data_IF_130384497959
#
_entry.id   IF_130384497959
#
_cell.length_a   1.000
_cell.length_b   1.000
_cell.length_c   1.000
_cell.angle_alpha   90.00
_cell.angle_beta   90.00
_cell.angle_gamma   90.00
#
_symmetry.space_group_name_H-M   'P 1'
#
loop_
_entity.id
_entity.type
_entity.pdbx_description
1 polymer ?
#
# COMPACT_ATOMS: atom_id res chain seq x y z
N UNK A 1 -2.80 26.45 -1.66
CA UNK A 1 -2.74 25.88 -0.14
C UNK A 1 -2.14 24.31 0.01
N UNK A 2 -1.49 25.32 1.00
CA UNK A 2 -1.01 23.91 1.23
C UNK A 2 -1.78 22.84 2.61
N UNK A 3 -1.71 21.16 2.17
CA UNK A 3 -2.72 20.75 2.83
C UNK A 3 -2.22 20.74 4.45
N UNK A 4 -3.36 21.14 5.58
CA UNK A 4 -3.29 21.74 6.95
C UNK A 4 -2.99 20.55 7.54
N UNK A 5 -3.31 19.11 6.61
CA UNK A 5 -2.79 18.36 8.24
C UNK A 5 -1.48 17.19 7.80
N UNK A 6 -1.15 16.77 8.33
CA UNK A 6 -0.28 15.70 8.29
C UNK A 6 -1.02 14.77 7.98
N UNK A 7 -0.05 13.72 6.69
CA UNK A 7 -0.88 12.43 6.99
C UNK A 7 0.25 11.39 7.05
N UNK A 8 -0.16 10.40 7.86
CA UNK A 8 0.81 8.76 8.00
C UNK A 8 0.14 7.64 7.16
N UNK A 9 0.79 6.80 7.15
CA UNK A 9 0.27 5.75 7.27
C UNK A 9 1.24 4.34 7.77
N UNK A 10 0.21 3.44 8.38
CA UNK A 10 0.71 2.32 9.66
C UNK A 10 0.43 1.24 8.40
N UNK A 11 1.32 0.47 8.28
CA UNK A 11 0.85 -1.33 7.94
C UNK A 11 1.28 -2.17 8.95
N UNK A 12 0.40 -3.13 8.97
CA UNK A 12 -0.15 -3.97 9.99
C UNK A 12 -0.27 -5.37 9.08
N UNK A 13 0.11 -6.61 9.54
CA UNK A 13 -0.64 -7.87 8.77
C UNK A 13 -1.94 -7.85 9.69
N UNK A 14 -3.28 -8.57 9.12
CA UNK A 14 -4.15 -8.96 9.88
C UNK A 14 -4.17 -10.33 9.84
N UNK A 15 -4.43 -11.40 11.33
CA UNK A 15 -5.11 -12.30 11.84
C UNK A 15 -6.21 -12.65 11.15
N UNK A 16 -6.05 -13.55 9.94
CA UNK A 16 -7.69 -14.08 9.14
C UNK A 16 -8.11 -15.37 9.59
N UNK A 17 -9.37 -15.99 9.57
CA UNK A 17 -9.67 -17.50 9.62
C UNK A 17 -9.63 -17.66 8.23
N UNK A 18 -9.99 -19.10 7.82
CA UNK A 18 -10.12 -19.20 6.45
C UNK A 18 -11.39 -18.52 5.84
N UNK A 19 -12.72 -18.44 6.90
CA UNK A 19 -14.03 -17.89 5.76
C UNK A 19 -13.86 -16.37 5.84
N UNK A 20 -12.89 -15.67 7.11
CA UNK A 20 -12.67 -14.17 6.82
C UNK A 20 -12.05 -14.38 5.84
N UNK A 21 -11.04 -15.31 5.20
CA UNK A 21 -10.36 -15.07 3.88
C UNK A 21 -11.14 -15.06 2.65
N UNK A 22 -11.85 -16.44 2.49
CA UNK A 22 -13.03 -16.42 1.59
C UNK A 22 -13.86 -14.86 1.51
N UNK A 23 -13.76 -14.91 2.27
CA UNK A 23 -15.01 -13.17 2.00
C UNK A 23 -14.29 -11.55 1.83
N UNK A 24 -12.75 -12.25 2.75
CA UNK A 24 -11.98 -10.73 1.62
C UNK A 24 -11.60 -11.04 -0.10
N UNK A 25 -11.27 -12.20 0.02
CA UNK A 25 -11.00 -12.77 -1.64
C UNK A 25 -12.00 -12.01 -2.64
N UNK A 26 -13.28 -12.87 -2.22
CA UNK A 26 -14.28 -12.09 -2.73
C UNK A 26 -14.54 -10.54 -3.14
N UNK A 27 -14.58 -9.80 -1.68
CA UNK A 27 -14.85 -8.49 -1.69
C UNK A 27 -13.22 -7.69 -2.09
N UNK A 28 -12.45 -8.57 -2.62
CA UNK A 28 -11.48 -8.06 -3.30
C UNK A 28 -11.41 -8.44 -5.18
N UNK A 29 -12.25 -9.46 -5.58
CA UNK A 29 -12.58 -9.73 -6.66
C UNK A 29 -13.44 -8.57 -7.22
N UNK A 30 -14.85 -8.94 -6.35
CA UNK A 30 -15.70 -7.89 -6.68
C UNK A 30 -15.38 -6.25 -6.79
N UNK A 31 -14.37 -5.53 -5.83
CA UNK A 31 -13.88 -4.59 -6.19
C UNK A 31 -13.02 -4.52 -7.33
N UNK A 32 -12.28 -5.35 -7.82
CA UNK A 32 -11.60 -5.01 -9.34
C UNK A 32 -12.56 -5.22 -10.29
N UNK A 33 -13.70 -6.02 -10.16
CA UNK A 33 -14.51 -5.59 -11.24
C UNK A 33 -15.50 -4.45 -11.05
N UNK A 34 -15.25 -4.21 -10.16
CA UNK A 34 -16.38 -2.53 -9.79
C UNK A 34 -15.53 -1.44 -10.59
N UNK A 35 -14.02 -1.49 -10.41
CA UNK A 35 -13.29 0.00 -10.62
C UNK A 35 -12.98 -0.42 -11.75
N UNK A 36 -13.10 -2.07 -12.75
CA UNK A 36 -12.82 -2.03 -14.26
C UNK A 36 -13.94 -1.25 -14.59
N UNK A 37 -15.28 -1.82 -14.55
CA UNK A 37 -16.49 -1.62 -14.94
C UNK A 37 -16.68 0.28 -15.26
N UNK A 38 -16.29 0.53 -13.73
CA UNK A 38 -16.25 1.91 -13.90
C UNK A 38 -15.54 2.93 -14.43
N UNK A 39 -13.91 2.10 -14.90
CA UNK A 39 -13.48 2.51 -15.91
C UNK A 39 -13.75 2.74 -17.12
N UNK A 40 -14.10 1.61 -17.70
CA UNK A 40 -14.89 0.84 -19.33
C UNK A 40 -15.79 2.03 -19.44
N UNK A 41 -16.69 2.58 -18.57
CA UNK A 41 -17.81 3.51 -18.93
C UNK A 41 -17.47 4.92 -18.89
N UNK A 42 -16.72 5.32 -18.14
CA UNK A 42 -15.70 6.37 -18.13
C UNK A 42 -14.36 6.68 -19.00
N UNK A 43 -13.94 5.70 -19.58
CA UNK A 43 -12.74 6.40 -20.42
C UNK A 43 -12.84 6.85 -21.40
N UNK A 44 -11.88 8.12 -21.63
CA UNK A 44 -11.94 8.90 -22.76
C UNK A 44 -13.34 9.97 -22.80
N UNK A 45 -14.03 9.83 -21.39
CA UNK A 45 -14.97 10.71 -21.71
C UNK A 45 -14.75 11.72 -20.19
N UNK A 46 -15.14 10.69 -19.05
CA UNK A 46 -14.77 11.71 -17.75
C UNK A 46 -13.35 11.38 -16.47
N UNK A 47 -13.06 11.96 -15.80
CA UNK A 47 -11.80 11.75 -14.91
C UNK A 47 -11.87 12.00 -13.74
N UNK A 48 -13.00 13.36 -13.71
CA UNK A 48 -13.63 13.75 -11.97
C UNK A 48 -14.27 12.94 -11.49
N UNK A 49 -13.97 12.67 -9.83
CA UNK A 49 -15.39 11.81 -8.99
C UNK A 49 -16.66 11.76 -9.26
N UNK A 50 -16.73 13.33 -9.07
CA UNK A 50 -18.31 13.86 -9.64
C UNK A 50 -19.12 13.43 -10.86
N UNK A 51 -18.07 13.19 -11.53
CA UNK A 51 -18.90 12.70 -12.93
C UNK A 51 -19.01 11.16 -13.19
N UNK A 52 -17.58 10.51 -12.81
CA UNK A 52 -17.62 9.39 -13.25
C UNK A 52 -18.60 8.18 -11.77
N UNK A 53 -18.38 8.44 -10.79
CA UNK A 53 -19.70 8.35 -9.50
C UNK A 53 -21.61 8.30 -9.95
N UNK A 54 -21.75 9.08 -10.25
CA UNK A 54 -23.42 9.55 -11.16
C UNK A 54 -23.26 8.37 -12.46
N UNK A 55 -22.13 8.47 -13.03
CA UNK A 55 -22.00 7.76 -14.85
C UNK A 55 -22.09 6.03 -14.04
N UNK A 56 -21.21 5.62 -13.29
CA UNK A 56 -20.91 4.18 -13.14
C UNK A 56 -21.26 3.83 -11.95
N UNK A 57 -22.06 4.57 -11.21
CA UNK A 57 -22.34 3.84 -9.45
C UNK A 57 -23.55 2.49 -9.86
N UNK A 58 -24.64 3.06 -10.77
CA UNK A 58 -25.91 1.82 -10.44
C UNK A 58 -25.07 0.39 -11.55
N UNK A 59 -24.66 0.96 -12.41
CA UNK A 59 -23.88 -0.47 -12.88
C UNK A 59 -22.98 -0.93 -12.00
N UNK A 60 -22.30 -0.68 -10.93
CA UNK A 60 -21.26 -1.50 -10.35
C UNK A 60 -22.04 -1.51 -9.43
N UNK A 61 -23.51 -1.16 -8.84
CA UNK A 61 -24.30 -1.98 -8.29
C UNK A 61 -25.03 -3.19 -8.32
N UNK A 62 -25.46 -3.08 -9.72
CA UNK A 62 -26.21 -4.03 -10.00
C UNK A 62 -25.28 -5.65 -10.78
N UNK A 63 -24.12 -4.91 -10.97
CA UNK A 63 -23.09 -6.05 -12.10
C UNK A 63 -22.18 -6.62 -11.01
N UNK A 64 -22.42 -6.12 -9.16
CA UNK A 64 -21.21 -6.54 -8.23
C UNK A 64 -21.88 -6.83 -7.13
N UNK A 65 -21.04 -7.66 -6.10
CA UNK A 65 -21.68 -7.73 -5.11
C UNK A 65 -21.56 -6.55 -3.67
N UNK A 66 -20.49 -5.59 -4.33
CA UNK A 66 -20.32 -4.74 -3.78
C UNK A 66 -21.26 -3.96 -3.08
N UNK A 67 -21.14 -3.87 -1.49
CA UNK A 67 -22.24 -2.44 -0.46
C UNK A 67 -21.93 -1.25 -1.27
N UNK A 68 -22.84 -0.74 -0.97
CA UNK A 68 -22.95 1.22 -1.39
C UNK A 68 -21.77 1.81 -1.26
N UNK A 69 -21.60 1.97 -0.28
CA UNK A 69 -19.90 2.72 0.15
C UNK A 69 -19.09 2.00 -0.99
N UNK A 70 -18.50 0.63 -0.69
CA UNK A 70 -17.75 0.20 -1.84
C UNK A 70 -17.56 0.87 -3.19
N UNK A 71 -19.12 0.30 -3.80
CA UNK A 71 -19.17 0.78 -5.40
C UNK A 71 -19.01 2.50 -5.50
N UNK A 72 -19.35 3.34 -4.43
CA UNK A 72 -18.76 4.50 -4.41
C UNK A 72 -17.09 4.58 -4.60
N UNK A 73 -16.53 4.00 -4.13
CA UNK A 73 -15.33 4.00 -3.60
C UNK A 73 -14.19 3.04 -4.22
N UNK A 74 -14.99 2.36 -5.55
CA UNK A 74 -14.89 1.93 -6.60
C UNK A 74 -14.72 3.02 -7.97
N UNK A 75 -16.09 3.58 -8.31
CA UNK A 75 -15.96 4.63 -9.13
C UNK A 75 -15.41 5.86 -8.93
N UNK A 76 -14.75 6.01 -7.55
CA UNK A 76 -13.95 7.01 -6.77
C UNK A 76 -12.49 6.68 -7.55
N UNK A 77 -11.96 5.48 -6.83
CA UNK A 77 -10.43 4.14 -7.71
C UNK A 77 -10.27 4.57 -8.65
N UNK A 78 -11.64 4.50 -10.03
CA UNK A 78 -11.43 4.10 -11.35
C UNK A 78 -11.33 6.18 -12.00
N UNK A 79 -11.87 7.05 -11.37
CA UNK A 79 -11.61 8.50 -11.64
C UNK A 79 -9.99 8.91 -11.22
N UNK A 80 -9.57 8.13 -10.22
CA UNK A 80 -8.14 8.72 -9.69
C UNK A 80 -7.21 7.82 -10.83
N UNK A 81 -7.50 6.68 -10.95
CA UNK A 81 -6.88 6.03 -12.10
C UNK A 81 -6.53 6.49 -13.69
N UNK A 82 -8.11 7.14 -14.09
CA UNK A 82 -8.00 7.95 -15.24
C UNK A 82 -7.39 9.15 -15.14
N UNK A 83 -7.48 9.58 -14.24
CA UNK A 83 -6.45 10.91 -13.86
C UNK A 83 -5.34 10.71 -13.88
N UNK A 84 -4.21 9.86 -13.21
CA UNK A 84 -3.10 9.43 -13.50
C UNK A 84 -3.12 9.26 -15.00
N UNK A 85 -3.91 8.54 -15.70
CA UNK A 85 -3.31 8.03 -16.94
C UNK A 85 -3.06 9.36 -17.80
N UNK A 86 -4.23 10.04 -17.72
CA UNK A 86 -4.35 11.88 -18.27
C UNK A 86 -2.80 12.72 -17.95
N UNK A 87 -2.22 12.34 -16.34
CA UNK A 87 -1.33 13.15 -16.03
C UNK A 87 0.00 12.65 -16.77
N UNK A 88 0.53 11.25 -16.99
CA UNK A 88 1.27 10.75 -17.73
C UNK A 88 1.05 10.78 -19.24
N UNK A 89 -0.03 10.78 -19.95
CA UNK A 89 -0.03 11.73 -21.50
C UNK A 89 0.47 13.01 -21.08
N UNK A 90 0.20 13.71 -20.52
CA UNK A 90 0.79 15.11 -20.63
C UNK A 90 2.16 15.42 -20.25
N UNK A 91 3.14 14.39 -19.76
CA UNK A 91 4.45 13.90 -19.84
C UNK A 91 4.89 13.21 -20.47
N UNK A 92 4.05 13.29 -22.01
CA UNK A 92 4.43 12.77 -23.26
C UNK A 92 4.85 10.72 -23.25
N UNK A 93 4.39 9.85 -22.23
CA UNK A 93 4.34 8.93 -21.90
C UNK A 93 2.98 8.28 -22.62
N UNK A 94 3.24 7.28 -23.20
CA UNK A 94 2.24 6.10 -23.70
C UNK A 94 1.53 5.79 -22.75
N UNK A 95 -0.05 5.63 -22.90
CA UNK A 95 -0.51 5.47 -21.33
C UNK A 95 -1.85 4.21 -22.12
N UNK A 96 -2.21 3.21 -21.62
CA UNK A 96 -3.82 2.21 -21.98
C UNK A 96 -5.02 2.42 -20.84
N UNK A 97 -5.72 2.59 -21.49
CA UNK A 97 -7.36 2.15 -20.15
C UNK A 97 -6.57 1.52 -19.12
N UNK A 98 -6.42 1.59 -17.85
CA UNK A 98 -6.31 1.04 -16.81
C UNK A 98 -6.87 -0.33 -16.80
N UNK A 99 -5.71 -1.11 -16.06
CA UNK A 99 -6.58 -2.63 -15.62
C UNK A 99 -6.35 -2.29 -13.66
N UNK A 100 -7.23 -3.87 -13.50
CA UNK A 100 -7.06 -3.67 -12.13
C UNK A 100 -6.63 -4.75 -11.69
N UNK A 101 -5.53 -5.41 -11.82
CA UNK A 101 -5.13 -6.72 -11.45
C UNK A 101 -4.76 -6.85 -10.00
N UNK A 102 -4.14 -5.61 -9.25
CA UNK A 102 -3.82 -6.00 -7.83
C UNK A 102 -4.89 -6.19 -6.58
N UNK A 103 -4.30 -7.26 -6.17
CA UNK A 103 -5.23 -7.73 -4.75
C UNK A 103 -5.32 -6.80 -3.89
N UNK A 104 -6.14 -5.87 -4.12
CA UNK A 104 -6.54 -4.50 -3.25
C UNK A 104 -7.91 -4.10 -3.30
N UNK A 105 -8.34 -3.61 -2.51
CA UNK A 105 -9.41 -2.94 -1.99
C UNK A 105 -9.44 -1.86 -0.65
N UNK A 106 -10.01 -1.05 -1.08
CA UNK A 106 -9.93 0.55 -0.50
C UNK A 106 -10.81 0.14 0.61
N UNK A 107 -10.81 1.02 1.83
CA UNK A 107 -11.32 1.39 3.21
C UNK A 107 -11.83 2.71 3.66
N UNK A 108 -12.48 3.11 3.90
CA UNK A 108 -13.41 4.62 4.31
C UNK A 108 -14.13 4.29 6.01
N UNK A 109 -13.78 5.43 7.10
CA UNK A 109 -14.61 5.16 7.75
C UNK A 109 -15.75 4.59 8.23
N UNK A 110 -16.62 4.39 6.77
CA UNK A 110 -17.82 3.62 6.67
C UNK A 110 -17.91 2.45 7.06
N UNK A 111 -16.53 1.63 6.06
CA UNK A 111 -16.39 0.58 5.77
C UNK A 111 -15.26 -0.46 6.38
N UNK A 112 -14.42 0.67 7.24
CA UNK A 112 -13.70 0.25 8.52
C UNK A 112 -13.93 0.92 9.59
N UNK A 113 -14.04 -0.38 10.84
CA UNK A 113 -13.73 0.68 11.92
C UNK A 113 -12.23 0.23 12.84
N UNK A 114 -11.41 0.42 13.16
CA UNK A 114 -10.47 0.48 14.17
C UNK A 114 -11.21 0.62 15.50
N UNK A 115 -10.76 -0.81 16.40
CA UNK A 115 -10.78 -0.50 18.02
C UNK A 115 -10.39 -0.76 18.77
N UNK A 116 -9.95 -0.26 19.78
CA UNK A 116 -8.98 0.19 21.20
C UNK A 116 -8.52 -1.64 21.47
N UNK A 117 -9.22 -2.74 21.28
CA UNK A 117 -8.31 -4.28 21.58
C UNK A 117 -7.71 -4.64 20.23
N UNK A 118 -7.05 -3.96 19.60
CA UNK A 118 -6.13 -4.53 18.16
C UNK A 118 -7.29 -4.80 17.26
N UNK A 119 -8.23 -4.79 17.31
CA UNK A 119 -9.04 -6.01 16.04
C UNK A 119 -9.67 -4.36 15.27
N UNK A 120 -10.00 -5.02 13.87
CA UNK A 120 -10.06 -3.99 13.08
C UNK A 120 -11.51 -4.64 12.32
N UNK A 121 -12.89 -4.01 12.44
CA UNK A 121 -13.89 -4.66 11.18
C UNK A 121 -14.10 -4.02 10.12
N UNK A 122 -13.60 -4.63 8.89
CA UNK A 122 -14.03 -4.59 7.65
C UNK A 122 -15.23 -4.92 6.97
N UNK A 123 -16.17 -4.29 6.20
CA UNK A 123 -17.30 -4.44 5.30
C UNK A 123 -16.85 -6.14 4.19
N UNK A 124 -17.41 -6.66 3.71
CA UNK A 124 -17.12 -7.21 2.57
C UNK A 124 -18.82 -7.26 1.84
N UNK A 125 -18.39 -8.54 1.03
CA UNK A 125 -19.53 -8.32 0.09
C UNK A 125 -20.91 -8.94 0.69
N UNK A 126 -20.78 -9.41 2.07
CA UNK A 126 -21.59 -10.39 2.38
C UNK A 126 -22.10 -9.92 4.04
N UNK A 127 -20.90 -9.38 4.95
CA UNK A 127 -21.10 -8.95 6.13
C UNK A 127 -20.27 -8.32 6.61
N UNK A 128 -20.23 -7.69 7.92
CA UNK A 128 -18.60 -7.11 7.92
C UNK A 128 -17.75 -8.51 8.55
N UNK A 129 -16.24 -8.49 8.56
CA UNK A 129 -15.55 -9.57 9.29
C UNK A 129 -14.64 -8.38 10.43
N UNK A 130 -14.88 -9.14 11.27
CA UNK A 130 -13.66 -8.64 12.80
C UNK A 130 -12.44 -9.24 12.47
N UNK A 131 -11.32 -8.98 12.58
CA UNK A 131 -9.92 -9.35 12.03
C UNK A 131 -9.15 -8.83 13.61
N UNK A 132 -8.06 -9.73 14.07
CA UNK A 132 -7.12 -9.35 14.93
C UNK A 132 -6.41 -8.51 14.40
N UNK A 133 -5.38 -7.35 14.68
CA UNK A 133 -4.28 -6.73 14.31
C UNK A 133 -2.96 -7.56 15.02
N UNK A 134 -2.05 -7.91 13.87
CA UNK A 134 -0.30 -8.48 14.02
C UNK A 134 0.00 -7.19 14.56
N UNK A 135 0.19 -6.90 16.00
CA UNK A 135 1.08 -5.73 16.58
C UNK A 135 1.99 -6.36 16.91
N UNK A 136 3.01 -5.44 17.41
CA UNK A 136 4.00 -5.62 17.81
C UNK A 136 4.14 -5.14 19.78
N UNK A 137 4.52 -6.38 20.47
CA UNK A 137 3.78 -6.45 22.05
C UNK A 137 4.70 -5.19 22.95
N UNK A 138 5.73 -4.37 22.13
CA UNK A 138 6.26 -3.50 22.30
C UNK A 138 5.39 -2.03 22.36
N UNK A 139 5.41 -0.88 23.85
CA UNK A 139 4.52 0.34 23.92
C UNK A 139 4.92 1.11 23.14
N UNK A 140 6.33 1.31 22.30
CA UNK A 140 6.28 2.19 21.15
C UNK A 140 7.09 1.97 19.98
N UNK A 141 5.69 0.53 19.56
CA UNK A 141 5.87 0.49 17.85
C UNK A 141 5.00 1.35 17.00
N UNK A 142 5.79 0.88 15.73
CA UNK A 142 5.59 2.29 15.13
C UNK A 142 4.29 2.83 15.11
N UNK A 143 3.34 1.26 14.82
CA UNK A 143 2.03 0.99 14.80
C UNK A 143 1.24 1.96 15.86
N UNK A 144 1.71 1.56 16.71
CA UNK A 144 0.93 2.14 18.53
C UNK A 144 0.61 3.32 18.35
N UNK A 145 2.17 4.43 17.99
CA UNK A 145 2.10 6.00 17.68
C UNK A 145 0.57 6.71 17.43
N UNK A 146 0.04 5.53 16.47
CA UNK A 146 -0.90 5.92 15.44
C UNK A 146 -2.06 5.83 16.38
N UNK A 147 -2.27 4.45 16.54
CA UNK A 147 -3.41 3.53 17.24
C UNK A 147 -3.77 4.32 18.70
N UNK A 148 -2.72 4.39 19.57
CA UNK A 148 -2.98 4.61 20.56
C UNK A 148 -2.67 6.34 21.71
N UNK A 149 -3.33 7.17 20.17
CA UNK A 149 -3.21 8.54 20.15
C UNK A 149 -4.38 9.08 19.38
N UNK A 150 -5.18 10.05 20.84
CA UNK A 150 -6.08 10.77 20.40
C UNK A 150 -5.99 12.02 19.24
N UNK A 151 -5.06 12.37 19.37
CA UNK A 151 -4.57 13.21 18.30
C UNK A 151 -4.96 12.96 16.66
N UNK A 152 -4.56 11.57 16.09
CA UNK A 152 -4.45 11.26 15.07
C UNK A 152 -6.25 10.29 14.77
N UNK A 153 -6.48 10.83 13.61
CA UNK A 153 -7.86 10.47 12.75
C UNK A 153 -7.77 9.13 11.66
N UNK A 154 -8.21 8.16 12.21
CA UNK A 154 -8.05 7.04 10.89
C UNK A 154 -9.12 7.77 9.37
N UNK A 155 -8.04 7.38 8.30
CA UNK A 155 -8.76 7.60 7.35
C UNK A 155 -8.76 6.89 6.33
N UNK A 156 -9.03 6.78 4.61
CA UNK A 156 -9.00 6.14 3.85
C UNK A 156 -7.60 5.22 3.75
N UNK A 157 -8.49 3.55 3.80
CA UNK A 157 -6.82 3.11 4.28
C UNK A 157 -7.34 1.84 2.96
N UNK A 158 -6.11 0.79 2.98
CA UNK A 158 -6.44 -0.11 1.64
C UNK A 158 -5.39 -1.32 2.36
N UNK A 159 -6.49 -2.40 2.27
CA UNK A 159 -6.13 -4.04 2.41
C UNK A 159 -5.29 -4.31 1.09
N UNK A 160 -4.40 -5.46 0.82
CA UNK A 160 -3.38 -5.95 -0.09
C UNK A 160 -2.89 -7.03 0.55
N UNK A 161 -3.20 -8.03 -0.35
CA UNK A 161 -2.89 -9.33 -0.46
C UNK A 161 -1.82 -9.73 -1.15
N UNK A 162 -0.73 -9.90 -0.33
CA UNK A 162 0.85 -10.34 -0.74
C UNK A 162 1.41 -11.23 0.04
N UNK A 163 1.61 -12.58 -1.22
CA UNK A 163 2.21 -13.31 -0.64
C UNK A 163 1.67 -14.78 0.55
N UNK A 164 0.35 -14.36 0.28
CA UNK A 164 -0.39 -15.15 1.36
C UNK A 164 -0.75 -14.22 2.77
N UNK A 165 -0.09 -13.01 2.81
CA UNK A 165 -0.37 -12.24 3.66
C UNK A 165 -1.30 -11.15 3.38
N UNK A 166 -2.39 -10.65 4.59
CA UNK A 166 -3.32 -9.95 4.65
C UNK A 166 -2.90 -8.30 5.17
N UNK A 167 -2.01 -7.42 4.45
CA UNK A 167 -1.76 -6.24 4.94
C UNK A 167 -2.64 -5.28 4.75
N UNK A 168 -2.85 -4.60 5.94
CA UNK A 168 -3.75 -3.52 5.96
C UNK A 168 -2.97 -2.63 6.24
N UNK A 169 -2.36 -1.68 5.05
CA UNK A 169 -2.25 0.03 5.16
C UNK A 169 -3.62 1.09 6.01
N UNK A 170 -3.00 1.25 6.91
CA UNK A 170 -4.00 2.11 7.75
C UNK A 170 -3.65 3.36 7.86
N UNK A 171 -4.34 4.58 6.54
CA UNK A 171 -4.07 5.82 7.10
C UNK A 171 -4.70 6.84 8.12
N UNK A 172 -4.04 7.72 8.45
CA UNK A 172 -4.01 8.60 9.64
C UNK A 172 -3.93 9.86 9.21
N UNK A 173 -4.65 10.87 9.54
CA UNK A 173 -4.67 12.33 9.53
C UNK A 173 -4.46 13.23 10.75
N UNK A 174 -3.92 14.36 10.91
CA UNK A 174 -3.72 14.97 12.39
C UNK A 174 -3.90 16.70 11.49
N UNK A 175 -4.07 17.38 12.26
CA UNK A 175 -3.84 18.89 11.83
C UNK A 175 -2.08 19.72 11.78
N UNK A 176 -1.45 20.24 11.38
CA UNK A 176 -0.41 20.02 11.66
C UNK A 176 -0.34 21.44 12.77
N UNK A 177 0.12 21.57 13.95
CA UNK A 177 1.15 22.37 14.36
C UNK A 177 1.21 23.89 13.96
N UNK A 178 1.36 24.78 14.71
CA UNK A 178 1.63 25.92 14.61
C UNK A 178 3.01 26.26 13.69
N UNK A 179 4.03 25.17 15.23
CA UNK A 179 5.35 25.17 14.13
C UNK A 179 5.79 24.31 13.14
N UNK A 180 4.57 23.12 12.51
CA UNK A 180 4.75 22.40 11.61
C UNK A 180 4.22 23.46 10.03
N UNK A 181 3.24 24.53 10.27
CA UNK A 181 2.95 25.31 9.43
C UNK A 181 3.93 26.55 9.32
N UNK A 182 4.72 27.00 10.61
CA UNK A 182 5.98 27.99 10.05
C UNK A 182 7.57 27.43 9.61
N UNK A 183 7.42 26.10 9.91
CA UNK A 183 8.94 25.51 9.47
C UNK A 183 9.31 25.25 7.72
N UNK A 184 7.83 25.40 7.10
CA UNK A 184 7.06 25.00 5.91
C UNK A 184 8.42 26.59 5.07
N UNK A 185 8.31 27.60 5.67
CA UNK A 185 8.48 29.02 5.33
C UNK A 185 9.99 28.88 5.77
N UNK A 186 10.49 29.06 7.29
CA UNK A 186 11.70 29.14 7.46
C UNK A 186 12.42 27.83 7.81
N UNK A 187 12.48 26.61 7.42
CA UNK A 187 12.84 25.25 7.66
C UNK A 187 13.92 24.96 6.50
N UNK A 188 15.35 24.32 7.43
CA UNK A 188 16.10 23.83 6.58
C UNK A 188 15.62 22.56 5.84
N UNK A 189 15.63 22.26 4.46
CA UNK A 189 15.96 21.09 3.65
C UNK A 189 16.62 20.12 3.51
N UNK A 190 16.61 19.31 4.09
CA UNK A 190 17.32 17.88 4.02
C UNK A 190 17.56 17.24 2.59
N UNK A 191 18.24 17.38 1.76
CA UNK A 191 18.20 16.73 0.37
C UNK A 191 18.69 15.26 0.49
N UNK A 192 18.77 14.06 0.19
CA UNK A 192 18.93 13.06 -0.04
C UNK A 192 18.68 12.21 -1.33
N UNK A 193 19.59 12.53 -2.08
CA UNK A 193 20.28 10.95 -3.00
C UNK A 193 20.61 9.92 -2.51
N UNK A 194 19.65 9.16 -3.08
CA UNK A 194 20.13 7.59 -3.18
C UNK A 194 20.97 6.91 -4.57
N UNK A 195 21.53 6.15 -3.94
CA UNK A 195 22.42 5.61 -4.80
C UNK A 195 22.74 4.00 -4.91
N UNK A 196 23.50 3.67 -5.93
CA UNK A 196 23.94 2.11 -5.39
C UNK A 196 25.45 2.23 -4.48
N UNK A 197 26.08 2.61 -4.74
CA UNK A 197 27.82 2.80 -4.40
C UNK A 197 27.84 3.68 -2.63
N UNK A 198 26.59 4.63 -2.44
CA UNK A 198 26.74 4.68 -1.66
C UNK A 198 24.89 5.25 -1.61
N UNK A 199 24.39 4.27 -0.64
CA UNK A 199 23.21 3.85 -0.19
C UNK A 199 22.02 5.47 -0.01
N UNK A 200 22.45 6.37 0.60
CA UNK A 200 22.30 7.73 0.54
C UNK A 200 22.96 8.84 0.87
N UNK A 201 23.19 9.90 0.13
CA UNK A 201 24.33 11.35 0.49
C UNK A 201 23.23 12.36 1.20
N UNK A 202 23.62 12.66 1.75
CA UNK A 202 22.71 14.00 2.30
C UNK A 202 23.40 15.00 2.01
N UNK A 203 22.16 16.63 2.01
CA UNK A 203 22.71 17.45 1.89
C UNK A 203 24.18 18.54 2.52
N UNK A 204 23.79 17.37 3.68
CA UNK A 204 24.98 18.27 5.13
C UNK A 204 26.08 16.66 4.79
N UNK A 205 26.35 16.55 3.72
CA UNK A 205 27.80 15.72 3.30
C UNK A 205 27.98 14.61 4.11
N UNK A 206 26.68 14.12 4.84
CA UNK A 206 26.76 12.32 5.36
C UNK A 206 26.72 11.43 4.06
N UNK A 207 27.59 10.63 4.37
CA UNK A 207 27.43 9.42 3.21
C UNK A 207 27.40 8.17 4.02
N UNK A 208 26.49 7.37 3.49
CA UNK A 208 25.94 5.91 3.51
C UNK A 208 26.40 4.92 2.97
N UNK A 209 27.52 4.47 3.12
CA UNK A 209 28.11 3.44 1.97
C UNK A 209 27.47 2.58 1.77
N UNK A 210 27.06 1.67 0.24
CA UNK A 210 26.62 0.88 0.13
C UNK A 210 27.57 -0.33 0.06
N UNK A 211 28.99 -0.46 0.12
CA UNK A 211 29.60 -1.25 -0.34
C UNK A 211 29.84 -2.50 -0.11
N UNK A 212 29.34 -2.25 1.37
CA UNK A 212 28.93 -3.71 2.14
C UNK A 212 27.88 -4.69 1.51
N UNK A 213 26.78 -4.32 1.22
CA UNK A 213 25.72 -4.74 0.69
C UNK A 213 26.05 -5.25 -0.48
N UNK A 214 26.64 -4.29 -1.46
CA UNK A 214 26.97 -4.67 -3.07
C UNK A 214 27.99 -5.93 -2.86
N UNK A 215 28.69 -6.17 -1.92
CA UNK A 215 29.27 -7.38 -1.74
C UNK A 215 28.67 -8.49 -1.82
N UNK A 216 27.92 -8.41 -0.20
CA UNK A 216 26.74 -9.24 -0.24
C UNK A 216 25.84 -9.72 -1.09
N UNK A 217 25.46 -8.40 -2.35
CA UNK A 217 24.54 -9.54 -2.97
C UNK A 217 25.41 -10.24 -4.39
N UNK A 218 26.85 -9.95 -4.19
CA UNK A 218 27.70 -10.44 -5.33
C UNK A 218 27.87 -11.85 -4.90
N UNK A 219 28.20 -12.04 -3.77
CA UNK A 219 28.16 -13.28 -3.18
C UNK A 219 27.02 -14.06 -3.66
N UNK A 220 25.92 -13.76 -3.04
CA UNK A 220 24.91 -14.48 -2.97
C UNK A 220 24.29 -14.71 -4.63
N UNK A 221 24.35 -13.62 -5.14
CA UNK A 221 24.57 -14.12 -6.81
C UNK A 221 25.20 -14.93 -7.03
N UNK A 222 26.75 -15.06 -7.07
CA UNK A 222 27.79 -16.25 -7.38
C UNK A 222 26.86 -17.71 -6.71
N UNK A 223 26.49 -17.62 -5.73
CA UNK A 223 25.99 -18.99 -4.96
C UNK A 223 24.69 -19.13 -5.68
N UNK A 224 23.86 -18.10 -6.27
CA UNK A 224 22.50 -18.53 -6.75
C UNK A 224 23.05 -19.37 -8.71
N UNK A 225 24.07 -18.61 -9.32
CA UNK A 225 24.56 -18.72 -10.14
C UNK A 225 25.07 -20.35 -10.26
N UNK A 226 25.51 -20.69 -9.24
CA UNK A 226 26.34 -21.97 -9.12
C UNK A 226 25.32 -23.56 -8.99
N UNK A 227 24.60 -22.99 -7.78
CA UNK A 227 23.20 -23.87 -7.75
C UNK A 227 21.76 -24.03 -9.06
N UNK A 228 22.16 -22.83 -9.80
CA UNK A 228 21.27 -23.20 -11.38
C UNK A 228 22.18 -23.74 -12.10
N UNK A 229 23.22 -23.75 -12.41
CA UNK A 229 24.21 -24.74 -13.03
C UNK A 229 24.05 -25.99 -12.45
N UNK A 230 24.16 -26.31 -11.83
CA UNK A 230 23.95 -27.52 -11.19
C UNK A 230 22.42 -28.59 -11.31
N UNK A 231 21.51 -27.95 -11.35
CA UNK A 231 19.76 -28.49 -11.90
C UNK A 231 19.39 -29.31 -11.59
N UNK A 232 19.94 -29.63 -10.05
CA UNK A 232 19.06 -30.61 -9.24
C UNK A 232 18.18 -30.29 -8.30
N UNK A 233 17.33 -31.17 -7.77
CA UNK A 233 16.00 -31.04 -7.92
C UNK A 233 16.03 -30.72 -5.99
N UNK A 234 17.48 -30.93 -5.67
CA UNK A 234 18.08 -30.66 -4.07
C UNK A 234 18.88 -29.05 -4.51
N UNK A 235 19.19 -28.63 -5.37
CA UNK A 235 19.90 -27.28 -5.83
C UNK A 235 18.18 -26.04 -6.07
N UNK A 236 17.27 -26.59 -6.63
CA UNK A 236 16.35 -25.73 -7.01
C UNK A 236 15.44 -25.45 -5.28
N UNK A 237 15.58 -26.34 -4.50
CA UNK A 237 15.28 -26.00 -2.67
C UNK A 237 16.12 -25.47 -2.26
N UNK A 238 17.55 -25.27 -2.36
CA UNK A 238 18.24 -24.67 -1.68
C UNK A 238 18.15 -22.98 -2.64
N UNK A 239 17.84 -22.82 -3.65
CA UNK A 239 17.43 -21.40 -4.33
C UNK A 239 16.23 -20.88 -3.81
N UNK A 240 15.18 -21.86 -4.01
CA UNK A 240 14.19 -21.18 -2.92
C UNK A 240 13.92 -20.88 -1.08
N UNK A 241 14.81 -21.43 -1.04
CA UNK A 241 15.04 -21.08 0.36
C UNK A 241 16.12 -20.02 0.35
N UNK A 242 17.04 -19.89 -0.16
CA UNK A 242 18.04 -18.59 -0.31
C UNK A 242 17.65 -17.21 -0.84
N UNK A 243 16.44 -17.29 -1.18
CA UNK A 243 15.86 -15.69 -1.62
C UNK A 243 15.14 -15.00 -0.96
N UNK A 244 14.47 -15.83 -0.04
CA UNK A 244 13.72 -15.68 1.53
C UNK A 244 14.61 -14.96 2.51
N UNK A 245 16.12 -15.74 2.29
CA UNK A 245 17.31 -15.03 3.09
C UNK A 245 17.88 -13.64 2.39
N UNK A 246 17.67 -13.66 1.42
CA UNK A 246 18.16 -12.24 0.58
C UNK A 246 17.89 -11.37 0.84
N UNK A 247 16.50 -11.52 0.71
CA UNK A 247 15.50 -10.29 1.18
C UNK A 247 14.93 -10.09 2.43
N UNK A 248 15.25 -10.52 3.55
CA UNK A 248 15.37 -10.33 4.78
C UNK A 248 17.05 -9.46 5.15
N UNK A 249 18.19 -10.03 4.37
CA UNK A 249 19.05 -9.42 4.71
C UNK A 249 19.23 -8.09 4.28
N UNK A 250 19.03 -7.55 2.87
CA UNK A 250 18.73 -6.25 2.65
C UNK A 250 17.82 -5.45 3.36
N UNK A 251 16.86 -6.15 3.56
CA UNK A 251 16.10 -5.05 4.57
C UNK A 251 16.62 -4.76 5.73
N UNK A 252 16.95 -5.84 6.45
CA UNK A 252 17.82 -5.34 8.12
C UNK A 252 19.18 -4.35 7.65
N UNK A 253 19.74 -4.87 6.54
CA UNK A 253 21.01 -3.95 6.13
C UNK A 253 20.46 -2.41 6.36
N UNK A 254 19.32 -2.33 5.14
CA UNK A 254 18.35 -1.48 4.80
C UNK A 254 17.92 -0.52 5.87
N UNK A 255 17.07 -1.14 7.28
CA UNK A 255 16.74 -0.71 8.62
C UNK A 255 18.05 -0.11 9.48
N UNK A 256 19.14 -0.73 9.05
CA UNK A 256 20.14 -0.19 10.03
C UNK A 256 20.61 0.87 9.47
N UNK A 257 21.06 0.97 8.29
CA UNK A 257 21.61 2.40 7.76
C UNK A 257 20.90 4.14 7.89
#
# INVERSE_FOLDING_TARGET
MGDDYVHRTAITCLEVTDEQRDLLEETISEWKRGCQLATDMAWGKYNAKSDVQPLAYNDVRECTDLGSQHAILATHQAAKAITGCIERKAKDKKVSKPTFTAPTVKYDTRTMTVFDDDTVSLSTTESRVRCDLALPDADNGYQRQYLDSDNWSVMESTLTVRDGDYLLHIGFRRPKTDTERNTAEDGTVLGVDLGIENLAVTSTASFFSGRELTHDLREFEKVRAGLQQTGTRSAHRTLEQSSGRELRYVRDVLHRA
#
